data_IF_922020944754
#
_entry.id   IF_922020944754
#
_cell.length_a   1.000
_cell.length_b   1.000
_cell.length_c   1.000
_cell.angle_alpha   90.00
_cell.angle_beta   90.00
_cell.angle_gamma   90.00
#
_symmetry.space_group_name_H-M   'P 1'
#
loop_
_entity.id
_entity.type
_entity.pdbx_description
1 polymer ?
#
# COMPACT_ATOMS: atom_id res chain seq x y z
N UNK A 1 34.68 21.67 43.00
CA UNK A 1 34.96 21.02 41.95
C UNK A 1 33.99 20.02 41.86
N UNK A 2 33.17 20.11 41.03
CA UNK A 2 32.33 18.69 40.38
C UNK A 2 32.90 17.43 39.93
N UNK A 3 32.41 16.08 40.59
CA UNK A 3 33.47 14.70 39.69
C UNK A 3 33.66 14.66 38.20
N UNK A 4 32.31 15.56 37.34
CA UNK A 4 32.48 15.21 36.00
C UNK A 4 33.54 15.70 35.34
N UNK A 5 33.87 17.31 35.72
CA UNK A 5 34.77 18.00 35.32
C UNK A 5 36.11 17.18 35.12
N UNK A 6 36.19 16.46 36.56
CA UNK A 6 37.43 15.50 36.51
C UNK A 6 37.34 14.18 35.74
N UNK A 7 36.23 13.52 35.42
CA UNK A 7 36.22 12.19 34.23
C UNK A 7 36.35 13.07 32.82
N UNK A 8 36.21 14.39 32.67
CA UNK A 8 35.86 14.92 31.54
C UNK A 8 37.49 15.04 31.35
N UNK A 9 38.13 15.60 31.95
CA UNK A 9 39.64 16.04 31.73
C UNK A 9 40.70 14.88 31.78
N UNK A 10 40.25 13.64 32.36
CA UNK A 10 40.36 12.33 32.02
C UNK A 10 40.23 11.80 30.78
N UNK A 11 39.21 12.00 30.27
CA UNK A 11 38.70 11.08 28.87
C UNK A 11 39.75 12.26 27.66
N UNK A 12 39.98 13.22 28.26
CA UNK A 12 40.14 14.25 26.89
C UNK A 12 42.26 14.22 26.78
N UNK A 13 42.43 13.29 27.68
CA UNK A 13 44.14 13.21 27.86
C UNK A 13 44.24 12.39 26.97
N UNK A 14 43.52 11.09 26.61
CA UNK A 14 43.35 9.88 25.80
C UNK A 14 42.59 10.14 24.16
N UNK A 15 42.39 10.95 24.11
CA UNK A 15 41.55 11.36 22.76
C UNK A 15 41.53 10.47 21.48
N UNK A 16 43.01 9.90 21.21
CA UNK A 16 42.69 9.00 20.06
C UNK A 16 41.85 7.65 20.53
N UNK A 17 42.50 7.09 21.42
CA UNK A 17 41.62 5.94 22.26
C UNK A 17 39.82 5.73 22.36
N UNK A 18 39.71 7.07 22.86
CA UNK A 18 38.86 7.76 23.02
C UNK A 18 37.64 7.77 21.61
N UNK A 19 38.29 8.66 20.27
CA UNK A 19 37.70 9.22 19.36
C UNK A 19 37.25 7.28 18.31
N UNK A 20 38.46 6.48 18.61
CA UNK A 20 38.58 5.03 18.46
C UNK A 20 36.89 4.29 18.95
N UNK A 21 36.98 4.27 19.89
CA UNK A 21 35.75 4.00 20.61
C UNK A 21 34.63 4.29 20.38
N UNK A 22 34.44 5.96 20.25
CA UNK A 22 32.86 6.40 19.70
C UNK A 22 32.77 5.77 18.54
N UNK A 23 33.55 6.40 17.47
CA UNK A 23 33.54 5.75 16.22
C UNK A 23 32.94 3.98 16.12
N UNK A 24 33.46 3.27 16.67
CA UNK A 24 32.98 1.80 16.76
C UNK A 24 31.88 1.69 17.22
N UNK A 25 31.62 2.41 18.47
CA UNK A 25 29.92 2.16 19.01
C UNK A 25 29.32 2.64 18.40
N UNK A 26 29.30 3.79 17.81
CA UNK A 26 28.61 4.42 16.36
C UNK A 26 28.09 3.72 15.62
N UNK A 27 28.96 3.06 14.54
CA UNK A 27 28.69 2.40 13.60
C UNK A 27 27.93 1.23 13.97
N UNK A 28 28.49 0.65 15.18
CA UNK A 28 27.51 -0.79 15.54
C UNK A 28 26.06 -0.12 16.35
N UNK A 29 25.47 0.82 16.04
CA UNK A 29 24.26 1.27 16.81
C UNK A 29 24.17 1.70 15.69
N UNK A 30 24.32 1.79 14.72
CA UNK A 30 24.00 2.58 13.09
C UNK A 30 23.56 1.63 12.38
N UNK A 31 24.37 0.51 12.54
CA UNK A 31 23.99 -0.78 11.49
C UNK A 31 22.52 -1.61 12.10
N UNK A 32 22.60 -1.43 13.20
CA UNK A 32 21.28 -2.22 13.85
C UNK A 32 20.24 -1.06 13.90
N UNK A 33 20.33 0.13 14.23
CA UNK A 33 19.00 0.95 13.58
C UNK A 33 18.62 0.99 12.54
N UNK A 34 19.49 0.60 11.55
CA UNK A 34 19.50 0.80 9.77
C UNK A 34 18.58 -0.47 9.36
N UNK A 35 19.25 -1.63 9.78
CA UNK A 35 18.92 -2.96 9.85
C UNK A 35 16.75 -3.04 9.93
N UNK A 36 17.11 -2.72 11.44
CA UNK A 36 15.32 -2.44 11.96
C UNK A 36 14.33 -1.93 11.49
N UNK A 37 14.85 -0.51 10.84
CA UNK A 37 14.26 0.30 9.80
C UNK A 37 13.86 -0.03 8.86
N UNK A 38 15.38 -0.48 8.60
CA UNK A 38 14.97 -1.00 7.04
C UNK A 38 14.13 -2.14 6.68
N UNK A 39 14.01 -2.86 7.87
CA UNK A 39 13.22 -4.68 7.32
C UNK A 39 11.87 -4.02 7.70
N UNK A 40 11.72 -3.23 9.06
CA UNK A 40 10.59 -2.23 9.14
C UNK A 40 9.50 -1.58 8.29
N UNK A 41 10.40 -0.52 7.25
CA UNK A 41 9.72 -0.20 6.09
C UNK A 41 9.92 -1.10 5.34
N UNK A 42 10.25 -1.85 4.53
CA UNK A 42 9.88 -3.09 3.59
C UNK A 42 8.88 -4.04 3.73
N UNK A 43 8.25 -4.41 5.46
CA UNK A 43 7.50 -4.99 5.93
C UNK A 43 6.05 -3.87 5.28
N UNK A 44 6.41 -3.13 5.85
CA UNK A 44 4.91 -2.26 5.74
C UNK A 44 4.74 -1.62 4.06
N UNK A 45 5.92 -1.28 3.47
CA UNK A 45 6.19 -1.26 1.58
C UNK A 45 5.27 -2.65 1.09
N UNK A 46 5.64 -3.72 1.14
CA UNK A 46 4.80 -4.92 1.21
C UNK A 46 3.47 -5.39 1.49
N UNK A 47 3.48 -4.79 2.76
CA UNK A 47 1.36 -4.64 2.78
C UNK A 47 0.85 -4.29 1.97
N UNK A 48 1.65 -2.88 1.63
CA UNK A 48 0.57 -1.63 1.09
C UNK A 48 1.04 -2.07 -0.68
N UNK A 49 1.84 -2.79 -1.06
CA UNK A 49 2.01 -3.65 -2.61
C UNK A 49 1.13 -4.73 -2.84
N UNK A 50 0.82 -5.42 -1.32
CA UNK A 50 0.06 -6.67 -1.51
C UNK A 50 -1.45 -6.16 -1.88
N UNK A 51 -1.63 -5.08 -0.69
CA UNK A 51 -3.34 -4.55 -0.75
C UNK A 51 -3.66 -4.01 -2.22
N UNK A 52 -2.38 -3.78 -2.87
CA UNK A 52 -2.63 -2.67 -4.05
C UNK A 52 -2.49 -3.99 -5.41
N UNK A 53 -2.18 -4.69 -5.10
CA UNK A 53 -2.25 -5.97 -5.89
C UNK A 53 -3.24 -7.11 -5.87
N UNK A 54 -3.67 -7.20 -4.81
CA UNK A 54 -5.01 -8.51 -4.11
C UNK A 54 -6.08 -8.08 -4.06
N UNK A 55 -6.71 -6.81 -4.28
CA UNK A 55 -7.71 -6.28 -4.34
C UNK A 55 -8.31 -5.18 -5.61
N UNK A 56 -8.10 -5.48 -6.68
CA UNK A 56 -8.75 -4.88 -7.75
C UNK A 56 -10.38 -5.03 -7.51
N UNK A 57 -11.23 -3.59 -7.40
CA UNK A 57 -11.79 -3.89 -7.60
C UNK A 57 -12.55 -3.62 -9.05
N UNK A 58 -13.78 -4.52 -9.76
CA UNK A 58 -14.08 -3.92 -10.79
C UNK A 58 -15.60 -4.03 -10.80
N UNK A 59 -16.31 -2.86 -11.15
CA UNK A 59 -17.92 -2.62 -11.01
C UNK A 59 -18.53 -2.88 -12.15
N UNK A 60 -19.61 -3.71 -12.56
CA UNK A 60 -20.34 -3.94 -14.02
C UNK A 60 -21.22 -3.48 -13.24
N UNK A 61 -22.27 -2.79 -14.64
CA UNK A 61 -23.63 -2.82 -14.29
C UNK A 61 -24.57 -4.35 -14.62
N UNK A 62 -25.34 -4.43 -13.88
CA UNK A 62 -26.42 -5.94 -13.85
C UNK A 62 -26.81 -5.69 -15.06
N UNK A 63 -26.56 -6.91 -16.57
CA UNK A 63 -27.08 -7.12 -17.23
C UNK A 63 -27.56 -8.76 -17.21
N UNK A 64 -28.84 -8.32 -18.44
CA UNK A 64 -29.48 -9.82 -18.86
C UNK A 64 -29.52 -10.38 -19.57
N UNK A 65 -29.07 -11.17 -20.25
CA UNK A 65 -28.62 -11.75 -21.79
C UNK A 65 -30.08 -12.27 -21.97
N UNK A 66 -30.69 -11.94 -23.08
CA UNK A 66 -31.55 -12.91 -23.56
C UNK A 66 -31.01 -13.47 -24.98
N UNK A 67 -31.16 -15.39 -24.70
CA UNK A 67 -30.66 -15.53 -25.95
C UNK A 67 -31.64 -16.16 -26.86
N UNK A 68 -31.71 -15.36 -27.74
CA UNK A 68 -32.99 -15.74 -29.16
C UNK A 68 -32.41 -16.61 -29.86
N UNK A 69 -32.97 -17.75 -29.91
CA UNK A 69 -32.98 -19.02 -31.04
C UNK A 69 -34.29 -19.18 -31.35
N UNK A 70 -34.19 -18.88 -32.73
CA UNK A 70 -35.12 -18.85 -33.49
C UNK A 70 -35.46 -20.38 -34.51
N UNK A 71 -35.98 -20.79 -34.67
CA UNK A 71 -35.83 -21.47 -35.91
C UNK A 71 -34.46 -22.53 -36.14
N UNK A 72 -33.70 -22.66 -35.26
CA UNK A 72 -32.50 -23.22 -35.37
C UNK A 72 -31.34 -22.65 -35.45
N UNK A 73 -31.91 -21.11 -35.86
CA UNK A 73 -30.70 -19.63 -35.95
C UNK A 73 -30.48 -19.30 -34.57
N UNK A 74 -29.05 -19.25 -34.37
CA UNK A 74 -29.00 -18.36 -33.06
C UNK A 74 -28.65 -17.00 -33.85
N UNK A 75 -29.94 -16.18 -33.31
CA UNK A 75 -29.80 -14.61 -33.24
C UNK A 75 -28.63 -14.35 -32.27
N UNK A 76 -27.46 -13.69 -32.38
CA UNK A 76 -27.07 -13.29 -31.43
C UNK A 76 -27.33 -12.95 -29.95
N UNK A 77 -27.02 -13.27 -29.10
CA UNK A 77 -27.46 -12.88 -27.73
C UNK A 77 -27.84 -11.05 -27.68
N UNK A 78 -28.96 -10.76 -27.17
CA UNK A 78 -29.41 -9.29 -27.13
C UNK A 78 -29.40 -9.29 -25.87
N UNK A 79 -28.42 -8.42 -25.43
CA UNK A 79 -28.26 -7.90 -23.83
C UNK A 79 -29.55 -6.99 -23.11
N UNK A 80 -30.54 -7.06 -22.87
CA UNK A 80 -31.98 -6.28 -22.17
C UNK A 80 -31.30 -6.25 -20.69
N UNK A 81 -32.27 -4.75 -20.54
CA UNK A 81 -32.15 -4.40 -18.78
C UNK A 81 -31.02 -3.95 -18.52
N UNK A 82 -29.87 -3.71 -19.30
CA UNK A 82 -28.67 -3.09 -18.61
C UNK A 82 -28.64 -1.82 -17.83
N UNK A 83 -28.63 -2.39 -16.71
CA UNK A 83 -28.88 -0.98 -15.51
C UNK A 83 -27.54 -0.38 -15.26
N UNK A 84 -27.63 1.11 -15.87
CA UNK A 84 -26.57 2.06 -15.73
C UNK A 84 -26.14 2.53 -14.22
N UNK A 85 -24.78 2.70 -13.86
CA UNK A 85 -24.63 3.18 -12.17
C UNK A 85 -24.93 4.32 -12.35
N UNK A 86 -25.49 5.17 -11.40
CA UNK A 86 -26.38 6.09 -11.36
C UNK A 86 -25.55 7.08 -10.20
N UNK A 87 -25.73 8.64 -10.34
CA UNK A 87 -24.93 9.01 -9.33
C UNK A 87 -25.29 8.92 -7.81
N UNK A 88 -26.04 8.38 -7.99
CA UNK A 88 -26.78 7.97 -6.31
C UNK A 88 -26.03 6.93 -5.80
N UNK A 89 -25.58 5.41 -6.74
CA UNK A 89 -24.69 4.62 -6.44
C UNK A 89 -23.25 4.97 -5.83
N UNK A 90 -22.70 6.03 -6.60
CA UNK A 90 -21.66 6.47 -6.28
C UNK A 90 -20.80 6.78 -4.38
N UNK A 91 -22.04 7.12 -3.70
CA UNK A 91 -22.04 7.35 -2.53
C UNK A 91 -22.13 6.12 -1.83
N UNK A 92 -22.89 5.09 -2.62
CA UNK A 92 -22.72 3.73 -2.06
C UNK A 92 -21.05 3.34 -2.20
N UNK A 93 -20.38 3.20 -3.61
CA UNK A 93 -18.98 2.37 -3.95
C UNK A 93 -18.26 2.85 -2.86
N UNK A 94 -18.11 4.56 -2.65
CA UNK A 94 -17.12 4.80 -1.49
C UNK A 94 -17.63 4.28 0.14
N UNK A 95 -18.36 3.77 0.17
CA UNK A 95 -18.61 2.75 1.54
C UNK A 95 -17.90 1.36 1.54
N UNK A 96 -17.45 0.79 0.20
CA UNK A 96 -16.66 0.04 0.44
C UNK A 96 -15.42 -0.36 0.84
N UNK A 97 -14.95 -0.88 1.60
CA UNK A 97 -14.01 -1.11 2.26
C UNK A 97 -13.12 -1.58 1.09
N UNK A 98 -12.10 -0.33 1.11
CA UNK A 98 -11.06 -0.31 0.29
C UNK A 98 -11.49 -0.22 -1.10
N UNK A 99 -12.22 1.03 -1.58
CA UNK A 99 -12.91 1.65 -2.69
C UNK A 99 -11.39 2.87 -3.12
N UNK A 100 -10.50 2.98 -2.44
CA UNK A 100 -9.33 3.61 -3.38
C UNK A 100 -8.34 2.77 -4.30
N UNK A 101 -8.97 0.42 -3.91
CA UNK A 101 -8.48 0.03 -5.08
C UNK A 101 -9.38 -0.43 -6.32
N UNK A 102 -10.62 0.94 -6.19
CA UNK A 102 -11.46 0.38 -7.51
C UNK A 102 -10.41 1.02 -8.86
N UNK A 103 -9.75 -0.02 -10.27
CA UNK A 103 -9.18 0.17 -11.26
C UNK A 103 -10.03 0.81 -12.32
N UNK A 104 -11.45 0.41 -11.88
CA UNK A 104 -12.18 0.86 -13.85
C UNK A 104 -13.88 0.66 -12.93
N UNK A 105 -14.30 1.52 -13.33
CA UNK A 105 -16.07 1.49 -13.48
C UNK A 105 -15.84 1.63 -15.09
N UNK A 106 -16.97 0.33 -15.60
CA UNK A 106 -17.33 0.33 -16.83
C UNK A 106 -18.39 1.77 -16.87
N UNK A 107 -18.47 2.65 -17.33
CA UNK A 107 -19.63 3.53 -18.04
C UNK A 107 -19.66 2.65 -19.03
N UNK A 108 -21.08 2.67 -19.68
CA UNK A 108 -21.64 2.81 -20.94
C UNK A 108 -21.66 4.14 -21.94
N UNK A 109 -20.80 4.43 -22.95
CA UNK A 109 -20.72 5.79 -23.14
C UNK A 109 -22.06 5.26 -24.40
N UNK A 110 -23.05 6.90 -24.43
CA UNK A 110 -24.61 6.39 -24.99
C UNK A 110 -24.13 6.98 -26.95
#
# INVERSE_FOLDING_TARGET
MKLHTISINNLKRRKAKMAFLTIGLMVGIATIVTLVTLTGSMSSDIERKMDEFGANILITPQSNGLSMNYGGISLGGVTFDQREILEEDLAQIKTIKNSKNISAMECLET
#
